data_IF_065581220288
#
_entry.id   IF_065581220288
#
_cell.length_a   1.000
_cell.length_b   1.000
_cell.length_c   1.000
_cell.angle_alpha   90.00
_cell.angle_beta   90.00
_cell.angle_gamma   90.00
#
_symmetry.space_group_name_H-M   'P 1'
#
loop_
_entity.id
_entity.type
_entity.pdbx_description
1 polymer ?
#
# COMPACT_ATOMS: atom_id res chain seq x y z
N UNK A 1 0.82 1.58 -14.15
CA UNK A 1 1.47 0.12 -14.79
C UNK A 1 0.26 -1.21 -14.52
N UNK A 2 -0.17 -1.56 -15.83
CA UNK A 2 -0.91 -2.85 -15.36
C UNK A 2 -0.35 -3.88 -14.54
N UNK A 3 -1.35 -4.38 -13.95
CA UNK A 3 -0.23 -5.65 -13.36
C UNK A 3 0.03 -6.47 -13.45
N UNK A 4 -0.98 -7.44 -14.79
CA UNK A 4 -0.76 -8.28 -15.38
C UNK A 4 0.45 -8.37 -16.34
N UNK A 5 1.24 -7.38 -17.00
CA UNK A 5 2.18 -7.45 -17.46
C UNK A 5 3.81 -7.70 -16.44
N UNK A 6 3.03 -7.22 -14.80
CA UNK A 6 4.26 -7.56 -14.22
C UNK A 6 3.60 -9.07 -13.67
N UNK A 7 2.72 -9.10 -13.39
CA UNK A 7 2.79 -10.46 -12.60
C UNK A 7 3.16 -10.77 -11.28
N UNK A 8 3.65 -9.60 -10.90
CA UNK A 8 3.86 -10.00 -8.99
C UNK A 8 2.93 -10.60 -7.97
N UNK A 9 1.79 -10.07 -8.56
CA UNK A 9 0.47 -11.12 -7.36
C UNK A 9 0.41 -12.85 -7.74
N UNK A 10 0.64 -12.84 -8.92
CA UNK A 10 0.27 -14.40 -9.40
C UNK A 10 -0.81 -15.03 -9.59
N UNK A 11 -1.31 -15.78 -9.64
CA UNK A 11 -2.61 -16.13 -9.67
C UNK A 11 -3.10 -16.24 -7.80
N UNK A 12 -4.18 -15.10 -8.05
CA UNK A 12 -4.48 -15.23 -6.89
C UNK A 12 -6.47 -16.05 -6.42
N UNK A 13 -6.44 -17.17 -7.26
CA UNK A 13 -8.19 -17.52 -7.36
C UNK A 13 -7.86 -18.58 -6.10
N UNK A 14 -9.03 -18.36 -5.09
CA UNK A 14 -9.02 -19.14 -4.19
C UNK A 14 -8.51 -18.77 -2.77
N UNK A 15 -7.58 -17.85 -2.89
CA UNK A 15 -6.66 -17.20 -1.63
C UNK A 15 -7.31 -16.10 -1.10
N UNK A 16 -7.18 -16.62 0.43
CA UNK A 16 -7.69 -15.68 1.45
C UNK A 16 -6.66 -14.52 1.76
N UNK A 17 -7.55 -13.71 1.54
CA UNK A 17 -6.51 -12.32 1.01
C UNK A 17 -6.91 -11.28 1.95
N UNK A 18 -5.56 -10.30 3.08
CA UNK A 18 -5.80 -9.33 3.76
C UNK A 18 -5.61 -8.10 3.08
N UNK A 19 -6.78 -6.70 2.84
CA UNK A 19 -5.78 -5.70 1.95
C UNK A 19 -5.62 -4.58 3.73
N UNK A 20 -4.25 -4.41 3.74
CA UNK A 20 -4.19 -3.24 4.60
C UNK A 20 -4.12 -2.00 4.10
N UNK A 21 -4.81 -1.41 4.85
CA UNK A 21 -5.13 0.12 4.46
C UNK A 21 -5.90 0.51 2.99
N UNK A 22 -6.88 -0.31 2.76
CA UNK A 22 -7.49 -0.60 1.17
C UNK A 22 -8.26 0.63 1.41
N UNK A 23 -8.65 1.56 2.05
CA UNK A 23 -8.99 2.91 1.30
C UNK A 23 -10.56 2.46 1.25
N UNK A 24 -10.79 2.71 -0.28
CA UNK A 24 -12.15 2.61 -0.94
C UNK A 24 -12.43 1.10 -1.35
N UNK A 25 -10.94 0.45 -1.04
CA UNK A 25 -10.91 -1.12 -1.07
C UNK A 25 -11.21 -1.82 -2.73
N UNK A 26 -10.46 -0.69 -3.55
CA UNK A 26 -10.70 -1.17 -5.12
C UNK A 26 -9.97 -2.35 -5.59
N UNK A 27 -8.65 -2.79 -4.71
CA UNK A 27 -8.36 -4.01 -5.08
C UNK A 27 -8.40 -4.74 -4.46
N UNK A 28 -9.10 -4.63 -3.24
CA UNK A 28 -9.85 -6.11 -2.81
C UNK A 28 -10.88 -6.08 -3.73
N UNK A 29 -11.62 -5.16 -4.20
CA UNK A 29 -12.50 -5.41 -5.39
C UNK A 29 -12.21 -6.31 -6.26
N UNK A 30 -11.25 -5.46 -7.29
CA UNK A 30 -10.16 -6.29 -8.36
C UNK A 30 -9.92 -7.59 -7.97
N UNK A 31 -9.18 -7.92 -6.63
CA UNK A 31 -9.14 -9.13 -6.35
C UNK A 31 -10.46 -10.28 -6.01
N UNK A 32 -11.02 -10.03 -5.87
CA UNK A 32 -12.66 -10.95 -5.54
C UNK A 32 -12.97 -11.02 -7.30
N UNK A 33 -12.93 -9.91 -8.02
CA UNK A 33 -13.17 -10.43 -9.24
C UNK A 33 -12.34 -11.44 -10.04
N UNK A 34 -11.25 -11.44 -9.59
CA UNK A 34 -10.30 -13.01 -9.40
C UNK A 34 -10.42 -13.95 -8.83
N UNK A 35 -11.35 -13.91 -8.19
CA UNK A 35 -11.32 -15.23 -7.21
C UNK A 35 -11.04 -15.31 -6.19
N UNK A 36 -10.33 -14.52 -5.36
CA UNK A 36 -10.08 -14.60 -3.99
C UNK A 36 -10.85 -13.96 -3.13
N UNK A 37 -10.77 -14.35 -1.93
CA UNK A 37 -11.05 -14.32 -0.66
C UNK A 37 -10.69 -13.02 -0.28
N UNK A 38 -11.10 -11.83 -0.04
CA UNK A 38 -10.22 -10.41 0.46
C UNK A 38 -11.49 -10.19 1.96
N UNK A 39 -10.46 -9.24 2.39
CA UNK A 39 -11.29 -9.03 3.85
C UNK A 39 -10.08 -7.27 4.00
N UNK A 40 -10.94 -6.06 3.30
CA UNK A 40 -10.56 -5.03 3.72
C UNK A 40 -10.35 -4.38 4.56
N UNK A 41 -9.09 -3.99 5.20
CA UNK A 41 -8.93 -3.60 6.24
C UNK A 41 -7.96 -1.99 6.31
N UNK A 42 -8.97 -0.72 7.27
CA UNK A 42 -8.83 0.51 6.92
C UNK A 42 -8.91 1.81 8.27
N UNK A 43 -8.25 2.19 8.81
CA UNK A 43 -9.10 3.35 9.88
C UNK A 43 -9.73 4.50 9.38
N UNK A 44 -10.29 4.42 8.45
CA UNK A 44 -10.79 6.01 8.15
C UNK A 44 -11.97 5.45 7.64
N UNK A 45 -13.41 5.83 8.67
CA UNK A 45 -14.66 5.20 8.52
C UNK A 45 -15.11 5.80 7.22
N UNK A 46 -14.64 7.53 6.80
CA UNK A 46 -15.85 7.34 5.63
C UNK A 46 -14.55 6.99 4.36
N UNK A 47 -13.46 6.39 4.23
CA UNK A 47 -13.01 5.16 3.28
C UNK A 47 -14.13 4.33 2.88
N UNK A 48 -14.18 3.54 4.14
CA UNK A 48 -15.30 2.49 4.23
C UNK A 48 -16.31 2.82 4.23
N UNK A 49 -17.20 3.88 4.19
CA UNK A 49 -18.24 4.37 3.60
C UNK A 49 -18.41 4.44 2.04
N UNK A 50 -17.28 4.51 1.80
CA UNK A 50 -16.96 4.94 0.03
C UNK A 50 -17.22 3.73 -0.19
N UNK A 51 -16.22 2.44 0.20
CA UNK A 51 -16.22 0.92 0.01
C UNK A 51 -17.15 0.68 -0.04
N UNK A 52 -18.60 0.44 0.69
CA UNK A 52 -19.24 -0.24 1.08
C UNK A 52 -20.55 0.65 -0.08
N UNK A 53 -20.47 1.66 -0.41
CA UNK A 53 -21.40 1.99 -1.03
C UNK A 53 -21.08 1.66 -2.90
N UNK A 54 -19.54 1.49 -3.28
CA UNK A 54 -19.17 0.94 -4.47
C UNK A 54 -19.42 -0.78 -4.25
N UNK A 55 -19.62 -1.29 -3.33
CA UNK A 55 -20.06 -3.08 -3.78
C UNK A 55 -21.08 -3.07 -3.60
N UNK A 56 -22.12 -2.09 -2.84
CA UNK A 56 -23.49 -2.10 -3.39
C UNK A 56 -23.57 -1.75 -4.58
N UNK A 57 -22.90 -0.84 -5.24
CA UNK A 57 -23.58 -0.15 -6.64
C UNK A 57 -22.66 -1.31 -8.18
N UNK A 58 -21.47 -2.01 -7.52
CA UNK A 58 -20.97 -3.29 -8.69
C UNK A 58 -21.35 -4.50 -8.08
N UNK A 59 -22.31 -4.42 -7.20
CA UNK A 59 -22.22 -6.71 -6.67
C UNK A 59 -21.31 -7.18 -6.54
N UNK A 60 -20.35 -6.47 -5.51
CA UNK A 60 -19.03 -7.24 -5.18
C UNK A 60 -19.61 -7.12 -3.63
N UNK A 61 -19.88 -8.21 -3.05
CA UNK A 61 -19.40 -8.37 -1.18
C UNK A 61 -17.47 -9.23 -1.00
N UNK A 62 -17.35 -8.01 0.07
CA UNK A 62 -16.34 -8.62 1.32
C UNK A 62 -16.25 -8.19 2.22
N UNK A 63 -15.54 -8.95 3.40
CA UNK A 63 -16.23 -8.48 4.57
C UNK A 63 -14.93 -7.01 4.57
N UNK A 64 -15.08 -5.39 5.52
CA UNK A 64 -14.68 -4.57 5.26
C UNK A 64 -14.75 -4.09 7.15
N UNK A 65 -13.13 -3.75 7.54
CA UNK A 65 -13.11 -3.74 9.36
C UNK A 65 -12.34 -2.36 9.08
N UNK A 66 -13.13 -2.16 10.33
CA UNK A 66 -12.52 -0.76 11.01
C UNK A 66 -11.43 -0.78 11.57
N UNK A 67 -9.82 -0.49 10.93
CA UNK A 67 -9.31 -1.24 12.62
C UNK A 67 -7.73 -0.38 11.97
N UNK A 68 -7.06 -0.32 12.34
CA UNK A 68 -5.25 -0.01 12.29
C UNK A 68 -4.66 -1.21 12.06
N UNK A 69 -4.12 -0.75 10.57
CA UNK A 69 -3.41 -2.31 10.15
C UNK A 69 -2.17 -2.59 10.84
N UNK A 70 -1.79 -1.64 11.57
CA UNK A 70 -0.73 -2.08 12.94
C UNK A 70 -1.01 -2.76 14.05
N UNK A 71 -2.40 -3.08 13.72
CA UNK A 71 -3.00 -4.15 14.80
C UNK A 71 -4.67 -4.26 14.35
N UNK A 72 -4.50 -5.61 13.70
CA UNK A 72 -5.89 -5.89 13.06
C UNK A 72 -6.54 -7.03 13.74
N UNK A 73 -7.98 -6.80 14.33
CA UNK A 73 -8.81 -7.86 15.05
C UNK A 73 -9.00 -9.07 14.38
N UNK A 74 -8.15 -9.58 13.98
CA UNK A 74 -7.75 -11.03 13.17
C UNK A 74 -7.09 -12.15 13.33
N UNK A 75 -7.92 -13.46 13.40
CA UNK A 75 -6.35 -14.49 13.63
C UNK A 75 -5.84 -14.27 13.34
N UNK A 76 -4.30 -14.62 13.70
CA UNK A 76 -3.04 -14.96 13.37
C UNK A 76 -2.86 -16.10 12.25
N UNK A 77 -2.15 -16.18 11.47
CA UNK A 77 -1.93 -17.57 10.16
C UNK A 77 -3.76 -17.88 9.32
N UNK A 78 -4.02 -16.45 9.15
CA UNK A 78 -5.79 -17.06 8.22
C UNK A 78 -5.64 -16.18 7.13
N UNK A 79 -4.44 -16.02 6.69
CA UNK A 79 -4.52 -15.26 4.98
C UNK A 79 -3.17 -15.80 4.16
N UNK A 80 -3.15 -16.16 3.11
CA UNK A 80 -2.33 -16.61 2.42
C UNK A 80 -1.84 -15.55 1.11
N UNK A 81 -2.62 -14.24 1.57
CA UNK A 81 -1.44 -12.91 1.19
C UNK A 81 -2.29 -11.74 2.14
N UNK A 82 -1.31 -11.19 2.36
CA UNK A 82 -1.21 -9.75 2.08
C UNK A 82 -1.26 -8.68 1.43
N UNK A 83 -2.00 -7.73 1.01
CA UNK A 83 -1.54 -6.89 0.49
C UNK A 83 -1.67 -5.24 0.64
N UNK A 84 -0.90 -4.48 0.16
CA UNK A 84 -0.46 -2.88 0.76
C UNK A 84 -0.41 -2.12 -0.59
N UNK A 85 -1.26 -1.63 -1.01
CA UNK A 85 -1.22 -0.67 -2.32
C UNK A 85 -1.27 0.81 -2.01
N UNK A 86 -0.33 1.53 -1.52
CA UNK A 86 -0.70 3.04 -1.19
C UNK A 86 -0.81 3.34 0.39
N UNK A 87 -1.41 1.71 1.11
CA UNK A 87 -1.98 1.91 2.52
C UNK A 87 -1.07 2.04 3.86
N UNK A 88 -0.98 0.88 4.29
CA UNK A 88 -0.23 0.44 5.50
C UNK A 88 1.14 0.94 4.65
N UNK A 89 1.84 0.50 3.90
CA UNK A 89 3.31 0.91 2.95
C UNK A 89 3.32 1.94 3.13
N UNK A 90 2.56 2.98 3.56
CA UNK A 90 2.74 4.39 3.20
C UNK A 90 2.90 5.64 4.53
N UNK A 91 0.90 4.93 5.13
CA UNK A 91 0.91 5.65 5.99
C UNK A 91 1.05 5.00 7.76
N UNK A 92 1.64 3.55 7.92
CA UNK A 92 1.49 3.08 8.80
C UNK A 92 3.34 2.73 9.29
N UNK A 93 3.65 2.87 10.34
CA UNK A 93 4.77 2.39 10.82
C UNK A 93 5.25 1.23 10.71
N UNK A 94 6.22 0.97 9.48
CA UNK A 94 7.01 -0.14 9.14
C UNK A 94 7.25 -1.29 10.43
N UNK A 95 7.55 -0.51 11.58
CA UNK A 95 8.11 -1.52 12.51
C UNK A 95 6.82 -2.26 13.27
N UNK A 96 5.72 -1.59 12.99
CA UNK A 96 4.01 -2.36 13.24
C UNK A 96 3.35 -3.30 12.30
N UNK A 97 3.18 -2.02 10.93
CA UNK A 97 2.13 -3.00 10.42
C UNK A 97 2.95 -4.10 9.70
N UNK A 98 4.47 -4.19 9.53
CA UNK A 98 4.44 -5.56 9.00
C UNK A 98 5.03 -6.38 9.42
N UNK A 99 5.28 -6.62 11.00
CA UNK A 99 5.10 -7.84 11.96
C UNK A 99 3.73 -8.15 12.48
N UNK A 100 2.75 -7.18 11.58
CA UNK A 100 1.76 -7.79 11.85
C UNK A 100 0.92 -8.32 10.51
N UNK A 101 1.06 -7.90 9.18
CA UNK A 101 1.06 -8.62 8.24
C UNK A 101 1.71 -10.28 8.65
N UNK A 102 2.92 -10.16 8.67
CA UNK A 102 3.55 -11.42 9.08
C UNK A 102 2.77 -12.51 10.08
N UNK A 103 1.98 -12.00 11.33
CA UNK A 103 1.32 -12.82 12.33
C UNK A 103 0.07 -13.07 11.33
N UNK A 104 -0.38 -12.37 10.84
CA UNK A 104 -1.74 -12.24 10.05
C UNK A 104 -1.11 -13.65 8.84
N UNK A 105 -0.46 -13.69 7.82
CA UNK A 105 -0.20 -14.58 7.14
C UNK A 105 -0.10 -15.90 7.56
N UNK A 106 -0.24 -16.93 7.03
CA UNK A 106 -0.19 -18.50 7.40
C UNK A 106 1.55 -18.79 6.72
N UNK A 107 1.97 -19.89 7.41
CA UNK A 107 3.31 -20.30 6.87
C UNK A 107 3.43 -20.29 5.59
N UNK A 108 4.46 -19.77 4.53
CA UNK A 108 4.42 -19.76 3.37
C UNK A 108 3.33 -18.46 2.34
N UNK A 109 2.66 -18.07 3.40
CA UNK A 109 2.39 -17.06 2.92
C UNK A 109 3.07 -15.75 2.31
N UNK A 110 2.33 -14.80 1.70
CA UNK A 110 3.22 -13.68 0.91
C UNK A 110 2.93 -12.10 1.34
N UNK A 111 3.57 -11.38 1.33
CA UNK A 111 3.39 -10.03 1.19
C UNK A 111 3.62 -9.45 -0.11
N UNK A 112 2.59 -8.80 -0.36
CA UNK A 112 3.15 -7.69 -1.58
C UNK A 112 2.48 -6.72 -1.33
N UNK A 113 3.14 -5.36 -1.34
CA UNK A 113 3.08 -3.84 -1.18
C UNK A 113 3.37 -3.13 -2.09
N UNK A 114 2.95 -2.15 -2.50
CA UNK A 114 3.29 -0.45 -3.85
C UNK A 114 3.25 0.50 -2.48
N UNK A 115 4.40 1.46 -2.91
CA UNK A 115 4.98 2.24 -2.00
C UNK A 115 5.46 3.35 -2.58
N UNK A 116 6.29 4.64 -2.28
CA UNK A 116 5.98 5.64 -2.97
C UNK A 116 8.13 5.34 -3.48
N UNK A 117 8.91 5.34 -4.78
CA UNK A 117 10.25 5.35 -4.44
C UNK A 117 10.80 6.41 -3.79
N UNK A 118 12.07 5.66 -2.52
CA UNK A 118 12.66 6.05 -2.45
C UNK A 118 13.28 7.10 -3.03
N UNK A 119 13.71 7.34 -3.99
CA UNK A 119 14.40 8.63 -4.95
C UNK A 119 13.23 9.56 -4.71
N UNK A 120 12.16 9.31 -5.19
CA UNK A 120 10.98 10.64 -5.10
C UNK A 120 10.56 11.23 -4.04
N UNK A 121 10.73 10.43 -2.76
CA UNK A 121 10.32 10.80 -1.87
C UNK A 121 11.67 11.74 -0.74
N UNK A 122 12.59 11.87 -1.36
CA UNK A 122 14.32 12.72 -1.43
C UNK A 122 13.76 13.45 -2.18
N UNK A 123 13.89 13.65 -3.59
CA UNK A 123 13.43 14.77 -4.29
C UNK A 123 12.36 15.52 -4.13
N UNK A 124 11.09 15.09 -3.57
CA UNK A 124 9.60 15.69 -2.85
C UNK A 124 9.98 16.92 -1.97
N UNK A 125 9.96 18.29 -2.48
CA UNK A 125 9.85 19.74 -1.83
C UNK A 125 8.72 19.52 -0.65
N UNK A 126 8.93 20.35 0.06
CA UNK A 126 7.83 20.28 1.40
C UNK A 126 6.04 20.59 0.54
N UNK A 127 6.35 21.73 -0.37
CA UNK A 127 5.17 22.12 -1.48
C UNK A 127 5.84 21.73 -2.71
N UNK A 128 4.65 21.35 -3.50
CA UNK A 128 5.10 21.35 -4.77
C UNK A 128 5.45 20.00 -6.03
N UNK A 129 6.05 19.64 -7.32
CA UNK A 129 6.39 19.00 -7.82
C UNK A 129 7.37 18.46 -7.03
N UNK A 130 8.38 17.23 -6.95
CA UNK A 130 9.16 16.61 -6.89
C UNK A 130 10.64 17.61 -7.76
N UNK A 131 11.58 17.71 -6.91
CA UNK A 131 12.68 18.16 -8.12
C UNK A 131 13.36 17.79 -8.23
N UNK A 132 14.37 17.80 -9.52
CA UNK A 132 15.22 17.47 -9.75
C UNK A 132 16.83 17.16 -8.93
N UNK A 133 17.03 17.87 -7.54
CA UNK A 133 17.65 17.34 -6.77
C UNK A 133 16.99 17.17 -5.71
N UNK A 134 17.78 16.42 -4.31
CA UNK A 134 17.66 15.51 -3.25
C UNK A 134 17.13 17.04 -2.20
N UNK A 135 15.93 17.17 -2.04
CA UNK A 135 15.72 17.97 -0.80
C UNK A 135 15.66 17.94 0.26
N UNK A 136 15.96 16.54 0.74
CA UNK A 136 15.91 15.52 1.67
C UNK A 136 17.29 14.44 2.13
N UNK A 137 17.33 14.60 3.44
CA UNK A 137 18.87 13.29 3.46
C UNK A 137 18.20 11.91 3.67
N UNK A 138 19.11 10.74 2.65
CA UNK A 138 18.67 9.83 3.18
C UNK A 138 18.62 9.25 4.70
N UNK A 139 19.88 9.68 5.31
CA UNK A 139 20.02 9.27 6.29
C UNK A 139 19.24 9.66 7.36
N UNK A 140 18.67 8.64 8.41
CA UNK A 140 17.41 9.20 9.25
C UNK A 140 15.93 9.09 8.71
N UNK A 141 16.13 8.89 7.55
CA UNK A 141 14.51 8.84 6.71
C UNK A 141 13.59 7.89 7.27
N UNK A 142 12.82 8.56 7.40
CA UNK A 142 11.52 7.25 8.43
C UNK A 142 10.40 7.98 8.20
N UNK A 143 9.59 9.01 9.91
CA UNK A 143 8.45 9.62 9.69
C UNK A 143 8.78 10.91 9.03
N UNK A 144 7.64 11.12 8.28
CA UNK A 144 7.61 12.42 7.14
C UNK A 144 6.29 13.23 7.72
N UNK A 145 6.22 14.11 7.88
CA UNK A 145 5.36 15.03 8.07
C UNK A 145 5.27 16.37 7.35
N UNK A 146 4.21 16.15 6.36
CA UNK A 146 4.03 17.04 5.07
C UNK A 146 3.67 18.08 5.75
N UNK A 147 3.93 19.49 5.66
CA UNK A 147 3.41 21.02 6.07
C UNK A 147 2.09 21.35 5.10
N UNK A 148 1.19 21.92 6.33
CA UNK A 148 -0.19 21.53 5.96
C UNK A 148 -1.33 20.61 6.14
N UNK A 149 -0.36 19.15 6.24
CA UNK A 149 -1.34 17.77 6.54
C UNK A 149 -1.51 17.71 7.85
N UNK A 150 -2.15 16.81 8.22
CA UNK A 150 -2.34 15.60 9.42
C UNK A 150 -2.03 14.25 9.48
N UNK A 151 -1.59 13.91 8.05
CA UNK A 151 -1.30 12.41 7.87
C UNK A 151 0.19 12.70 7.87
N UNK A 152 1.05 11.32 8.28
CA UNK A 152 2.06 11.29 8.34
C UNK A 152 2.45 9.87 7.51
N UNK A 153 3.54 10.28 6.85
CA UNK A 153 3.92 9.14 5.83
C UNK A 153 5.51 8.72 6.46
N UNK A 154 5.65 7.36 6.21
CA UNK A 154 6.03 6.67 6.52
C UNK A 154 7.34 5.90 5.42
N UNK A 155 9.01 6.66 5.19
CA UNK A 155 9.54 5.97 4.47
C UNK A 155 10.87 5.71 4.92
N UNK A 156 11.28 4.09 5.23
CA UNK A 156 12.57 3.52 5.21
C UNK A 156 13.16 3.48 3.73
N UNK A 157 14.42 3.68 3.87
CA UNK A 157 15.86 3.81 3.06
C UNK A 157 15.51 2.05 2.55
N UNK A 158 15.67 1.65 1.33
CA UNK A 158 15.57 0.30 0.95
C UNK A 158 16.72 -0.97 1.99
N UNK A 159 17.44 -0.33 2.37
CA UNK A 159 18.34 -1.22 3.22
C UNK A 159 17.55 -1.73 4.37
N UNK A 160 17.14 -0.86 4.73
CA UNK A 160 16.74 -0.68 6.22
C UNK A 160 15.62 -1.41 6.18
N UNK A 161 14.26 -1.30 5.09
CA UNK A 161 13.50 -1.81 5.01
C UNK A 161 13.37 -3.58 4.80
N UNK A 162 14.77 -3.88 4.12
CA UNK A 162 14.65 -5.02 3.70
C UNK A 162 15.35 -5.96 4.95
N UNK A 163 16.37 -5.17 5.84
CA UNK A 163 16.75 -5.98 7.03
C UNK A 163 15.38 -5.92 7.95
N UNK A 164 14.18 -5.15 8.25
CA UNK A 164 12.91 -4.93 8.39
C UNK A 164 12.54 -6.41 8.34
N UNK A 165 12.14 -6.45 6.82
CA UNK A 165 11.60 -7.96 6.64
C UNK A 165 12.37 -9.02 6.67
N UNK A 166 13.17 -9.15 6.41
CA UNK A 166 14.11 -10.28 7.08
C UNK A 166 13.86 -10.44 8.66
N UNK A 167 14.24 -9.25 9.69
CA UNK A 167 14.03 -9.81 11.03
C UNK A 167 12.46 -9.99 11.44
N UNK A 168 11.70 -9.79 10.51
CA UNK A 168 10.26 -10.17 11.35
C UNK A 168 10.33 -11.82 10.65
N UNK A 169 10.97 -12.29 9.57
CA UNK A 169 10.72 -13.39 9.19
C UNK A 169 10.57 -13.75 8.01
N UNK A 170 10.07 -12.53 7.09
CA UNK A 170 10.22 -12.56 5.32
C UNK A 170 11.41 -12.60 4.78
N UNK A 171 11.35 -14.00 3.93
CA UNK A 171 12.36 -13.98 2.76
C UNK A 171 11.84 -13.07 1.81
N UNK A 172 12.40 -11.55 1.44
CA UNK A 172 12.21 -11.07 0.28
C UNK A 172 12.76 -11.57 -1.04
N UNK A 173 11.95 -12.05 -1.80
CA UNK A 173 12.11 -12.47 -3.03
C UNK A 173 12.31 -11.10 -4.13
N UNK A 174 11.30 -10.44 -3.97
CA UNK A 174 12.19 -9.22 -5.40
C UNK A 174 11.52 -7.84 -5.09
N UNK A 175 12.37 -6.87 -5.53
CA UNK A 175 11.84 -5.82 -5.63
C UNK A 175 11.87 -5.04 -7.05
N UNK A 176 10.90 -4.46 -7.37
CA UNK A 176 10.22 -4.05 -8.29
C UNK A 176 10.05 -2.26 -8.61
N UNK A 177 11.32 -1.71 -9.33
CA UNK A 177 11.31 -0.13 -9.86
C UNK A 177 9.61 -0.41 -10.72
N UNK A 178 8.95 0.65 -10.83
CA UNK A 178 7.87 0.75 -11.88
C UNK A 178 8.52 2.12 -12.44
N UNK A 179 8.32 1.86 -13.55
CA UNK A 179 8.41 3.37 -14.37
C UNK A 179 7.40 3.17 -15.17
N UNK A 180 6.93 5.05 -15.32
CA UNK A 180 5.61 4.82 -16.51
C UNK A 180 5.96 4.67 -17.95
N UNK A 181 4.99 4.28 -18.85
CA UNK A 181 5.53 4.06 -19.98
C UNK A 181 5.83 5.07 -20.89
N UNK A 182 6.42 4.81 -21.86
CA UNK A 182 6.90 5.86 -22.71
C UNK A 182 6.11 7.02 -23.49
N UNK A 183 4.69 6.57 -23.41
CA UNK A 183 3.86 7.70 -23.42
C UNK A 183 3.11 8.31 -22.76
N UNK A 184 3.53 7.93 -21.14
CA UNK A 184 3.19 8.61 -20.15
C UNK A 184 3.43 10.11 -20.20
N UNK A 185 1.91 10.99 -20.35
CA UNK A 185 1.61 12.54 -19.92
C UNK A 185 2.09 12.90 -18.45
N UNK A 186 2.78 13.54 -18.15
CA UNK A 186 3.17 14.29 -17.24
C UNK A 186 1.74 14.79 -16.45
N UNK A 187 1.00 14.47 -15.66
CA UNK A 187 -0.25 15.53 -14.86
C UNK A 187 0.93 16.29 -13.68
N UNK A 188 0.24 18.03 -13.80
CA UNK A 188 0.36 18.45 -12.27
C UNK A 188 -0.44 18.62 -11.64
N UNK A 189 -0.24 17.87 -10.26
CA UNK A 189 -1.28 18.10 -9.50
C UNK A 189 -2.26 19.31 -9.43
N UNK A 190 -3.14 19.21 -9.78
CA UNK A 190 -4.15 20.37 -9.45
C UNK A 190 -4.57 20.94 -7.85
N UNK A 191 -4.65 22.00 -7.51
CA UNK A 191 -5.12 22.56 -6.68
C UNK A 191 -6.75 22.43 -6.27
N UNK A 192 -7.30 21.75 -7.10
CA UNK A 192 -8.45 21.61 -6.48
C UNK A 192 -9.08 19.87 -6.61
N UNK A 193 -9.11 20.18 -5.04
CA UNK A 193 -9.03 18.22 -4.82
C UNK A 193 -10.22 17.54 -5.62
N UNK A 194 -9.93 17.06 -6.78
CA UNK A 194 -9.37 15.71 -7.09
C UNK A 194 -8.19 15.51 -7.31
N UNK A 195 -8.00 14.68 -6.42
CA UNK A 195 -6.33 13.74 -6.52
C UNK A 195 -6.22 12.89 -7.57
N UNK A 196 -5.92 13.61 -8.67
CA UNK A 196 -5.41 12.82 -10.12
C UNK A 196 -3.42 12.73 -9.53
N UNK A 197 -3.52 11.52 -9.24
CA UNK A 197 -2.10 11.11 -8.61
C UNK A 197 -1.19 11.09 -10.02
N UNK A 198 -0.29 12.21 -10.51
CA UNK A 198 0.66 12.34 -11.29
C UNK A 198 1.28 10.35 -11.97
N UNK A 199 1.25 10.08 -12.69
CA UNK A 199 1.54 8.86 -12.95
C UNK A 199 3.07 9.44 -13.08
N UNK A 200 4.22 9.12 -12.41
CA UNK A 200 5.23 9.02 -12.58
C UNK A 200 5.78 7.47 -12.76
#
# INVERSE_FOLDING_TARGET
VPEAPLGTLGDVQGLDVVELGCGTAYVSAWLAKRGARPVGVDVTPAQLATARRCQAEFGIEFPLIEASAESVPLPSESFDLAVSEYGASIWCDPRLWIPEAHRLLRPGGRLWFLRNSTLAILCAADEGPPAETLQRSQRGLGRIEWPGEVSVEWQLPHGELFRLLRRTGFDVIDLVELYPPDDAVDHSYSDTSSVEWARK
#
